data_IF_481068973922
#
_entry.id   IF_481068973922
#
_cell.length_a   1.000
_cell.length_b   1.000
_cell.length_c   1.000
_cell.angle_alpha   90.00
_cell.angle_beta   90.00
_cell.angle_gamma   90.00
#
_symmetry.space_group_name_H-M   'P 1'
#
loop_
_entity.id
_entity.type
_entity.pdbx_description
1 polymer ?
#
# COMPACT_ATOMS: atom_id res chain seq x y z
N UNK A 1 -35.49 -8.39 -53.90
CA UNK A 1 -35.15 -8.21 -52.64
C UNK A 1 -33.54 -8.51 -52.26
N UNK A 2 -32.79 -7.38 -51.92
CA UNK A 2 -31.56 -7.72 -52.31
C UNK A 2 -30.94 -7.14 -51.03
N UNK A 3 -30.66 -8.41 -50.18
CA UNK A 3 -29.93 -7.45 -48.83
C UNK A 3 -28.45 -8.10 -48.42
N UNK A 4 -27.78 -7.02 -49.06
CA UNK A 4 -26.28 -7.31 -48.47
C UNK A 4 -25.96 -6.80 -46.71
N UNK A 5 -25.21 -7.83 -46.67
CA UNK A 5 -25.01 -7.89 -44.96
C UNK A 5 -24.22 -6.31 -44.34
N UNK A 6 -24.72 -5.64 -42.97
CA UNK A 6 -23.32 -4.91 -42.58
C UNK A 6 -22.20 -5.81 -41.45
N UNK A 7 -20.89 -5.48 -42.18
CA UNK A 7 -19.51 -5.88 -41.54
C UNK A 7 -19.74 -5.63 -40.41
N UNK A 8 -18.62 -6.43 -39.59
CA UNK A 8 -17.45 -5.93 -38.56
C UNK A 8 -17.35 -6.22 -36.97
N UNK A 9 -16.84 -7.30 -36.62
CA UNK A 9 -16.08 -6.91 -35.16
C UNK A 9 -15.57 -5.82 -34.98
N UNK A 10 -14.95 -5.27 -33.63
CA UNK A 10 -13.81 -5.68 -33.10
C UNK A 10 -13.64 -5.89 -31.71
N UNK A 11 -12.98 -7.17 -32.07
CA UNK A 11 -11.79 -7.61 -30.37
C UNK A 11 -12.54 -7.02 -29.20
N UNK A 12 -12.57 -7.92 -28.38
CA UNK A 12 -12.55 -7.94 -27.05
C UNK A 12 -11.72 -9.49 -26.29
N UNK A 13 -10.95 -9.58 -26.84
CA UNK A 13 -10.22 -10.73 -26.90
C UNK A 13 -9.83 -10.45 -25.09
N UNK A 14 -10.36 -10.89 -24.03
CA UNK A 14 -10.04 -10.91 -22.53
C UNK A 14 -8.89 -11.95 -22.72
N UNK A 15 -8.11 -12.12 -22.91
CA UNK A 15 -6.58 -12.54 -22.40
C UNK A 15 -7.22 -12.93 -21.04
N UNK A 16 -7.74 -13.84 -20.61
CA UNK A 16 -7.35 -14.24 -19.32
C UNK A 16 -5.94 -14.82 -19.01
N UNK A 17 -5.35 -13.74 -17.84
CA UNK A 17 -4.18 -13.73 -17.56
C UNK A 17 -4.32 -15.23 -16.57
N UNK A 18 -3.22 -15.89 -17.24
CA UNK A 18 -3.61 -17.07 -16.08
C UNK A 18 -2.42 -16.72 -15.27
N UNK A 19 -3.24 -17.04 -13.67
CA UNK A 19 -2.92 -16.63 -12.65
C UNK A 19 -1.48 -17.07 -12.14
N UNK A 20 -0.35 -16.65 -12.85
CA UNK A 20 0.97 -16.74 -12.59
C UNK A 20 0.77 -16.02 -11.35
N UNK A 21 2.12 -16.36 -10.35
CA UNK A 21 2.34 -15.35 -9.30
C UNK A 21 2.45 -14.03 -9.42
N UNK A 22 1.35 -13.05 -9.08
CA UNK A 22 1.81 -11.38 -9.37
C UNK A 22 2.70 -10.78 -8.72
N UNK A 23 3.16 -11.63 -7.74
CA UNK A 23 4.82 -11.10 -6.92
C UNK A 23 5.60 -12.02 -7.16
N UNK A 24 6.53 -11.75 -8.36
CA UNK A 24 7.52 -12.69 -8.03
C UNK A 24 9.16 -12.20 -7.98
N UNK A 25 9.91 -13.07 -7.87
CA UNK A 25 11.05 -12.68 -7.14
C UNK A 25 11.99 -11.60 -8.19
N UNK A 26 11.67 -11.35 -9.19
CA UNK A 26 12.15 -10.64 -10.44
C UNK A 26 12.26 -9.07 -10.22
N UNK A 27 10.89 -8.80 -9.24
CA UNK A 27 10.06 -7.69 -8.22
C UNK A 27 11.62 -7.69 -7.71
N UNK A 28 12.36 -8.12 -6.73
CA UNK A 28 13.09 -7.97 -5.71
C UNK A 28 14.43 -8.01 -6.10
N UNK A 29 14.68 -8.62 -7.50
CA UNK A 29 16.25 -8.72 -8.02
C UNK A 29 15.73 -6.88 -8.16
N UNK A 30 15.00 -6.99 -8.86
CA UNK A 30 14.66 -4.94 -9.16
C UNK A 30 15.17 -3.99 -8.60
N UNK A 31 14.21 -3.98 -7.30
CA UNK A 31 14.13 -3.61 -5.96
C UNK A 31 15.99 -4.09 -5.55
N UNK A 32 16.28 -4.53 -5.37
CA UNK A 32 17.83 -4.84 -4.44
C UNK A 32 19.26 -4.30 -6.06
N UNK A 33 18.56 -4.50 -7.76
CA UNK A 33 19.64 -3.61 -8.58
C UNK A 33 19.39 -2.17 -8.20
N UNK A 34 18.20 -1.57 -8.01
CA UNK A 34 18.39 -0.08 -8.07
C UNK A 34 18.96 0.16 -6.52
N UNK A 35 18.91 -0.50 -5.10
CA UNK A 35 19.90 0.21 -4.43
C UNK A 35 21.55 -0.50 -4.37
N UNK A 36 21.86 -1.69 -4.87
CA UNK A 36 22.91 -1.75 -5.42
C UNK A 36 23.60 -0.53 -6.27
N UNK A 37 23.09 -0.23 -7.96
CA UNK A 37 23.61 0.60 -8.16
C UNK A 37 23.53 1.52 -7.92
N UNK A 38 23.10 2.10 -6.68
CA UNK A 38 23.11 3.81 -6.11
C UNK A 38 24.01 3.76 -5.10
N UNK A 39 24.62 2.37 -4.38
CA UNK A 39 25.86 2.55 -4.06
C UNK A 39 26.73 1.88 -4.34
N UNK A 40 27.07 1.33 -5.54
CA UNK A 40 28.06 0.99 -6.22
C UNK A 40 28.90 1.75 -7.50
N UNK A 41 27.65 2.71 -8.06
CA UNK A 41 27.65 3.20 -9.31
C UNK A 41 27.54 2.03 -10.40
N UNK A 42 27.39 1.11 -10.38
CA UNK A 42 27.21 -0.33 -11.63
C UNK A 42 26.09 0.48 -12.02
N UNK A 43 25.95 -0.32 -13.47
CA UNK A 43 24.47 -0.22 -14.02
C UNK A 43 23.87 -0.92 -14.04
N UNK A 44 22.50 -0.27 -13.78
CA UNK A 44 21.17 -1.40 -13.64
C UNK A 44 20.63 -2.59 -15.04
N UNK A 45 20.15 -3.17 -14.65
CA UNK A 45 19.69 -4.11 -15.37
C UNK A 45 18.41 -4.45 -15.73
N UNK A 46 17.91 -4.47 -16.83
CA UNK A 46 16.54 -4.00 -17.68
C UNK A 46 15.37 -4.76 -16.74
N UNK A 47 14.22 -4.66 -16.25
CA UNK A 47 13.80 -5.33 -15.71
C UNK A 47 12.85 -6.38 -16.98
N UNK A 48 13.02 -7.80 -16.27
CA UNK A 48 12.03 -8.77 -17.21
C UNK A 48 10.72 -9.45 -17.45
N UNK A 49 9.94 -8.32 -16.35
CA UNK A 49 8.94 -8.58 -15.89
C UNK A 49 7.55 -7.49 -16.98
N UNK A 50 6.43 -7.96 -16.93
CA UNK A 50 5.47 -7.22 -17.30
C UNK A 50 4.73 -5.70 -16.59
N UNK A 51 4.85 -4.79 -16.92
CA UNK A 51 4.67 -3.19 -16.21
C UNK A 51 3.52 -2.76 -15.49
N UNK A 52 2.82 -3.76 -14.80
CA UNK A 52 1.55 -3.63 -14.17
C UNK A 52 1.52 -2.54 -13.31
N UNK A 53 0.50 -2.25 -12.91
CA UNK A 53 -0.03 -0.97 -11.65
C UNK A 53 -0.49 -1.60 -10.54
N UNK A 54 0.09 -1.44 -9.76
CA UNK A 54 -0.09 -1.95 -8.39
C UNK A 54 0.22 -1.53 -7.13
N UNK A 55 -0.88 -1.20 -5.80
CA UNK A 55 -0.04 -0.44 -4.87
C UNK A 55 0.89 -1.16 -4.39
N UNK A 56 1.85 -1.00 -4.11
CA UNK A 56 3.42 -1.67 -3.64
C UNK A 56 4.02 -0.95 -2.09
N UNK A 57 4.94 -2.13 -1.80
CA UNK A 57 5.15 -1.82 -0.63
C UNK A 57 7.29 -2.23 -0.71
N UNK A 58 8.24 -1.60 -0.46
CA UNK A 58 9.32 -1.99 -0.80
C UNK A 58 9.76 -2.32 0.49
N UNK A 59 10.08 -3.66 1.43
CA UNK A 59 10.85 -3.77 2.68
C UNK A 59 12.17 -4.23 2.39
N UNK A 60 13.09 -3.93 3.69
CA UNK A 60 14.35 -4.06 3.67
C UNK A 60 14.16 -4.85 5.19
N UNK A 61 14.67 -5.98 5.19
CA UNK A 61 15.51 -7.21 6.39
C UNK A 61 16.86 -6.94 6.44
N UNK A 62 16.83 -7.21 8.01
CA UNK A 62 18.39 -7.77 7.95
C UNK A 62 18.31 -8.90 8.57
N UNK A 63 19.07 -9.79 7.81
CA UNK A 63 19.08 -11.51 8.54
C UNK A 63 19.97 -11.37 9.42
N UNK A 64 19.68 -12.36 10.42
CA UNK A 64 20.79 -12.72 11.28
C UNK A 64 21.83 -13.93 10.78
N UNK A 65 23.06 -13.58 10.91
CA UNK A 65 24.32 -14.91 11.26
C UNK A 65 24.03 -15.89 11.68
N UNK A 66 22.94 -15.86 12.73
CA UNK A 66 22.67 -16.77 14.13
C UNK A 66 21.39 -17.43 12.86
N UNK A 67 21.96 -18.80 13.08
CA UNK A 67 20.07 -19.76 12.74
C UNK A 67 18.94 -19.73 13.40
N UNK A 68 18.13 -19.42 12.84
CA UNK A 68 16.81 -19.53 13.68
C UNK A 68 16.47 -18.49 14.35
N UNK A 69 17.07 -17.27 14.10
CA UNK A 69 16.88 -15.97 14.64
C UNK A 69 15.43 -15.55 13.10
N UNK A 70 14.57 -14.44 13.29
CA UNK A 70 13.88 -14.20 12.49
C UNK A 70 14.50 -12.65 12.03
N UNK A 71 13.95 -12.66 10.19
CA UNK A 71 14.75 -11.22 10.22
C UNK A 71 14.30 -9.90 10.44
N UNK A 72 15.11 -9.37 11.20
CA UNK A 72 14.75 -7.62 11.37
C UNK A 72 14.76 -6.68 10.32
N UNK A 73 13.69 -6.11 10.70
CA UNK A 73 12.92 -4.78 9.74
C UNK A 73 14.12 -3.77 9.77
N UNK A 74 14.85 -3.35 8.86
CA UNK A 74 15.65 -2.67 8.60
C UNK A 74 15.45 -1.61 7.58
N UNK A 75 14.43 -1.08 6.81
CA UNK A 75 13.56 -0.54 6.08
C UNK A 75 12.38 -0.42 5.57
N UNK A 76 11.17 -0.15 5.60
CA UNK A 76 9.65 -0.29 4.96
C UNK A 76 9.12 0.77 4.37
N UNK A 77 8.66 1.07 3.13
CA UNK A 77 7.70 2.30 2.68
C UNK A 77 7.15 1.95 1.22
N UNK A 78 6.25 2.15 1.30
CA UNK A 78 5.27 2.23 -0.22
C UNK A 78 4.26 3.15 -0.26
N UNK A 79 2.98 2.89 -0.80
CA UNK A 79 1.78 3.73 -1.43
C UNK A 79 0.89 2.26 -1.40
N UNK A 80 -0.53 3.11 -1.28
CA UNK A 80 -1.85 2.78 -1.55
C UNK A 80 -2.50 3.13 -2.80
N UNK A 81 -1.37 4.10 -3.29
CA UNK A 81 -2.31 3.88 -5.04
C UNK A 81 -1.72 3.85 -5.91
N UNK A 82 -2.14 2.60 -7.15
CA UNK A 82 -1.80 1.69 -8.01
C UNK A 82 -0.32 2.81 -9.14
N UNK A 83 0.70 2.13 -9.46
CA UNK A 83 1.68 2.58 -9.99
C UNK A 83 2.42 1.53 -10.74
N UNK A 84 3.18 2.01 -11.96
CA UNK A 84 3.86 1.06 -12.68
C UNK A 84 4.86 0.19 -11.88
N UNK A 85 4.61 -0.74 -11.49
CA UNK A 85 5.65 -1.56 -10.73
C UNK A 85 7.35 -1.27 -10.87
N UNK A 86 7.78 -1.18 -12.08
CA UNK A 86 8.86 -1.18 -12.92
C UNK A 86 9.55 0.36 -12.50
N UNK A 87 8.68 0.97 -12.44
CA UNK A 87 9.34 2.19 -11.59
C UNK A 87 8.89 2.59 -10.49
N UNK A 88 8.17 1.89 -10.02
CA UNK A 88 7.20 1.94 -8.58
C UNK A 88 8.41 0.66 -7.38
N UNK A 89 8.73 0.05 -7.88
CA UNK A 89 9.47 -0.78 -7.00
C UNK A 89 11.45 -0.40 -6.86
N UNK A 90 11.42 0.46 -7.96
CA UNK A 90 13.25 1.08 -7.77
C UNK A 90 13.11 2.13 -7.01
N UNK A 91 11.95 3.06 -7.01
CA UNK A 91 11.93 4.59 -6.47
C UNK A 91 11.52 4.18 -5.05
N UNK A 92 10.15 3.13 -4.62
CA UNK A 92 10.55 3.02 -3.36
C UNK A 92 11.37 1.46 -2.49
N UNK A 93 12.21 0.58 -3.22
CA UNK A 93 13.55 0.39 -3.29
C UNK A 93 14.15 1.75 -2.44
N UNK A 94 14.41 2.63 -3.25
CA UNK A 94 15.45 3.59 -2.63
C UNK A 94 15.10 4.77 -1.58
N UNK A 95 13.41 4.98 -1.79
CA UNK A 95 13.11 5.75 -0.32
C UNK A 95 12.91 4.64 1.04
N UNK A 96 12.82 3.44 1.05
CA UNK A 96 12.89 2.67 2.02
C UNK A 96 14.04 2.59 2.30
N UNK A 97 15.17 2.01 1.52
CA UNK A 97 16.81 1.82 2.20
C UNK A 97 17.23 3.64 2.53
N UNK A 98 16.42 4.86 2.47
CA UNK A 98 17.59 6.14 2.73
C UNK A 98 16.31 7.33 3.00
N UNK A 99 15.00 6.65 3.04
CA UNK A 99 14.31 7.72 3.72
C UNK A 99 13.37 7.81 4.66
N UNK A 100 13.56 6.18 4.85
CA UNK A 100 12.53 5.77 6.18
C UNK A 100 13.57 6.52 7.63
N UNK A 101 12.69 7.51 8.46
CA UNK A 101 13.05 7.90 9.29
C UNK A 101 13.35 7.46 10.48
N UNK A 102 12.69 5.78 10.31
CA UNK A 102 12.88 5.06 12.12
C UNK A 102 14.34 4.63 11.58
N UNK A 103 14.81 4.79 10.88
CA UNK A 103 16.41 4.07 10.53
C UNK A 103 17.35 5.03 9.66
N UNK A 104 18.74 4.62 9.84
CA UNK A 104 20.22 5.27 9.44
C UNK A 104 19.73 4.84 7.91
N UNK A 105 20.00 5.39 6.86
CA UNK A 105 20.56 5.05 5.65
C UNK A 105 21.49 3.49 5.37
N UNK A 106 20.93 2.75 4.64
CA UNK A 106 21.32 1.54 4.36
C UNK A 106 22.91 2.16 3.66
N UNK A 107 23.75 1.32 4.05
CA UNK A 107 25.12 1.22 3.63
C UNK A 107 25.58 0.05 2.75
N UNK A 108 26.53 0.26 1.54
CA UNK A 108 26.88 -0.97 0.93
C UNK A 108 27.16 -2.23 2.29
N UNK A 109 28.03 -1.57 3.42
CA UNK A 109 28.47 -2.87 3.79
C UNK A 109 27.55 -3.79 4.22
N UNK A 110 25.94 -3.34 4.38
CA UNK A 110 25.14 -4.01 4.86
C UNK A 110 24.64 -4.97 4.16
N UNK A 111 24.60 -4.98 2.49
CA UNK A 111 24.00 -5.72 1.50
C UNK A 111 24.25 -6.60 1.69
N UNK A 112 25.08 -7.62 2.12
CA UNK A 112 25.36 -8.83 2.41
C UNK A 112 24.38 -9.26 3.25
N UNK A 113 23.72 -9.11 4.39
CA UNK A 113 23.42 -9.02 5.58
C UNK A 113 21.77 -8.82 5.02
N UNK A 114 21.21 -7.96 4.01
CA UNK A 114 20.22 -8.10 3.50
C UNK A 114 18.93 -9.28 2.80
N UNK A 115 17.56 -9.23 2.83
CA UNK A 115 16.52 -9.39 2.24
C UNK A 115 16.02 -8.46 1.77
N UNK A 116 15.53 -8.02 0.99
CA UNK A 116 14.59 -7.54 -0.14
C UNK A 116 13.16 -8.04 0.27
N UNK A 117 11.90 -7.60 0.72
CA UNK A 117 10.78 -7.59 0.78
C UNK A 117 9.46 -7.47 -0.66
N UNK A 118 9.02 -7.52 -1.48
CA UNK A 118 8.18 -6.69 -2.34
C UNK A 118 6.82 -7.35 -2.05
N UNK A 119 5.92 -6.34 -1.82
CA UNK A 119 3.88 -6.51 -1.52
C UNK A 119 3.89 -5.85 -2.31
N UNK A 120 2.91 -6.31 -3.04
CA UNK A 120 1.66 -6.21 -4.04
C UNK A 120 0.73 -6.14 -3.52
N UNK A 121 -0.41 -4.99 -3.57
CA UNK A 121 -1.94 -5.14 -3.11
C UNK A 121 -2.83 -5.73 -4.33
N UNK A 122 -3.32 -6.36 -4.06
CA UNK A 122 -4.12 -7.23 -5.36
C UNK A 122 -5.92 -7.04 -4.88
N UNK A 123 -6.31 -7.53 -6.10
CA UNK A 123 -7.92 -8.14 -5.43
C UNK A 123 -9.08 -7.29 -4.34
N UNK A 124 -8.85 -5.58 -4.51
CA UNK A 124 -9.54 -5.10 -4.54
C UNK A 124 -10.72 -4.84 -4.53
N UNK A 125 -11.73 -4.78 -3.39
CA UNK A 125 -13.25 -5.28 -3.32
C UNK A 125 -14.12 -4.29 -2.37
N UNK A 126 -14.77 -3.88 -3.29
CA UNK A 126 -15.77 -3.31 -2.12
C UNK A 126 -16.62 -3.52 -1.42
N UNK A 127 -16.68 -3.83 -0.08
CA UNK A 127 -17.33 -4.81 0.96
C UNK A 127 -18.58 -4.32 1.15
N UNK A 128 -19.79 -5.92 1.33
CA UNK A 128 -20.99 -5.06 1.60
C UNK A 128 -21.15 -5.07 3.25
N UNK A 129 -20.52 -4.85 4.00
CA UNK A 129 -20.57 -4.03 5.03
C UNK A 129 -18.59 -3.89 5.64
N UNK A 130 -19.02 -3.12 6.87
CA UNK A 130 -17.76 -3.04 7.57
C UNK A 130 -16.92 -4.43 8.25
N UNK A 131 -17.89 -5.31 8.46
CA UNK A 131 -17.43 -6.64 8.75
C UNK A 131 -17.25 -7.87 7.63
N UNK A 132 -17.37 -7.31 6.23
CA UNK A 132 -17.55 -8.50 5.00
C UNK A 132 -15.88 -8.54 4.72
N UNK A 133 -15.09 -8.98 5.51
CA UNK A 133 -13.49 -9.27 4.97
C UNK A 133 -13.15 -10.77 6.09
N UNK A 134 -12.20 -10.70 6.05
CA UNK A 134 -11.70 -11.96 6.70
C UNK A 134 -9.99 -11.55 7.02
N UNK A 135 -10.10 -11.72 8.69
CA UNK A 135 -8.73 -11.32 9.51
C UNK A 135 -7.84 -12.43 9.09
N UNK A 136 -6.46 -11.87 9.16
CA UNK A 136 -5.22 -12.45 7.97
C UNK A 136 -5.41 -13.03 6.56
N UNK A 137 -6.57 -12.69 6.08
CA UNK A 137 -6.75 -12.84 4.82
C UNK A 137 -6.66 -11.60 4.31
N UNK A 138 -7.16 -10.49 4.89
CA UNK A 138 -7.95 -8.95 3.59
C UNK A 138 -7.10 -7.90 4.61
N UNK A 139 -6.12 -7.07 4.07
CA UNK A 139 -6.53 -5.81 4.30
C UNK A 139 -7.59 -5.19 4.07
N UNK A 140 -7.48 -3.81 5.56
CA UNK A 140 -8.51 -3.09 5.06
C UNK A 140 -8.21 -1.61 4.62
N UNK A 141 -8.87 -0.82 3.83
CA UNK A 141 -9.11 0.54 3.87
C UNK A 141 -10.12 0.88 3.83
N UNK A 142 -10.70 1.98 4.66
CA UNK A 142 -11.75 2.45 5.52
C UNK A 142 -11.63 3.95 5.07
N UNK A 143 -12.97 4.15 4.70
CA UNK A 143 -13.68 5.77 4.17
C UNK A 143 -14.53 5.82 4.87
N UNK A 144 -15.06 7.42 5.57
CA UNK A 144 -16.30 7.78 6.27
C UNK A 144 -16.08 9.32 6.80
N UNK A 145 -17.41 10.00 6.37
CA UNK A 145 -17.35 11.48 6.25
C UNK A 145 -17.08 11.82 8.08
N UNK A 146 -15.96 13.16 8.34
CA UNK A 146 -15.86 13.60 9.26
C UNK A 146 -16.95 14.27 10.56
N UNK A 147 -17.14 13.49 11.17
CA UNK A 147 -18.89 13.95 11.69
C UNK A 147 -18.64 15.42 12.81
N UNK A 148 -17.24 15.94 13.02
CA UNK A 148 -16.54 17.07 13.48
C UNK A 148 -17.11 18.09 12.70
N UNK A 149 -18.14 17.89 11.64
CA UNK A 149 -18.56 19.16 10.77
C UNK A 149 -19.50 19.37 10.97
N UNK A 150 -20.15 18.74 11.94
CA UNK A 150 -21.58 19.02 12.24
C UNK A 150 -21.34 20.16 13.28
N UNK A 151 -21.97 21.18 13.21
CA UNK A 151 -21.68 22.03 14.10
C UNK A 151 -23.05 21.32 14.98
N UNK A 152 -22.63 20.85 15.86
CA UNK A 152 -23.52 20.54 17.41
C UNK A 152 -24.88 21.47 16.97
N UNK A 153 -25.88 21.31 16.48
CA UNK A 153 -27.14 22.07 17.12
C UNK A 153 -27.37 22.06 18.73
N UNK A 154 -26.45 22.65 19.17
CA UNK A 154 -26.71 23.75 20.13
C UNK A 154 -27.84 24.19 20.71
N UNK A 155 -28.86 23.73 21.10
CA UNK A 155 -30.48 24.21 21.29
C UNK A 155 -29.82 24.86 22.56
N UNK A 156 -29.72 26.39 22.40
CA UNK A 156 -29.07 27.39 23.06
C UNK A 156 -29.64 28.64 22.60
N UNK A 157 -31.04 28.83 22.79
CA UNK A 157 -31.93 30.06 22.04
C UNK A 157 -30.46 31.44 22.93
N UNK A 158 -30.28 32.05 21.36
CA UNK A 158 -29.78 33.51 21.33
C UNK A 158 -30.26 33.90 19.92
N UNK A 159 -31.71 34.94 20.55
CA UNK A 159 -31.78 36.05 19.91
C UNK A 159 -30.79 37.02 18.85
N UNK A 160 -30.55 37.09 17.58
CA UNK A 160 -28.96 37.46 17.10
C UNK A 160 -29.86 39.10 17.25
N UNK A 161 -28.68 39.50 17.55
CA UNK A 161 -28.93 41.66 17.49
C UNK A 161 -28.60 41.67 16.09
N UNK A 162 -28.83 43.34 15.61
CA UNK A 162 -28.80 43.04 13.93
C UNK A 162 -27.39 44.37 13.58
N UNK A 163 -26.84 44.57 14.46
CA UNK A 163 -25.38 45.10 14.04
C UNK A 163 -24.16 44.30 14.41
N UNK A 164 -23.98 43.76 13.42
CA UNK A 164 -22.01 43.31 12.72
C UNK A 164 -22.13 42.85 11.54
N UNK A 165 -21.75 44.29 10.88
CA UNK A 165 -21.39 44.34 9.00
C UNK A 165 -19.56 43.46 9.29
N UNK A 166 -19.76 42.17 9.34
CA UNK A 166 -18.44 41.48 9.59
C UNK A 166 -18.66 40.27 8.53
N UNK A 167 -18.35 40.09 6.96
CA UNK A 167 -18.61 39.21 5.81
C UNK A 167 -17.68 38.04 6.41
N UNK A 168 -18.30 37.66 7.40
CA UNK A 168 -17.90 36.16 7.79
C UNK A 168 -19.11 35.19 6.76
N UNK A 169 -18.16 35.11 5.80
CA UNK A 169 -18.82 34.16 4.55
C UNK A 169 -18.28 32.90 5.76
N UNK A 170 -19.22 31.80 6.21
CA UNK A 170 -18.28 30.65 6.51
C UNK A 170 -17.76 29.80 6.08
N UNK A 171 -16.25 29.89 5.85
CA UNK A 171 -15.78 28.50 5.33
C UNK A 171 -15.96 27.70 5.31
N UNK A 172 -17.10 26.74 4.62
CA UNK A 172 -17.57 25.98 4.12
C UNK A 172 -16.79 24.69 4.48
N UNK A 173 -16.74 24.08 6.02
CA UNK A 173 -15.75 22.71 6.28
C UNK A 173 -15.47 22.07 4.87
N UNK A 174 -14.50 21.64 3.44
CA UNK A 174 -14.80 20.51 3.00
C UNK A 174 -15.37 19.70 3.80
N UNK A 175 -16.07 18.64 3.35
CA UNK A 175 -16.47 17.36 3.49
C UNK A 175 -14.90 16.67 4.06
N UNK A 176 -14.60 16.70 4.88
CA UNK A 176 -12.96 16.16 5.26
C UNK A 176 -13.43 14.54 5.66
N UNK A 177 -13.11 13.68 4.60
CA UNK A 177 -13.33 12.57 4.32
C UNK A 177 -12.24 11.40 5.49
N UNK A 178 -12.08 11.39 6.67
CA UNK A 178 -11.62 10.22 6.96
C UNK A 178 -10.86 8.98 6.13
N UNK A 179 -9.86 8.44 6.11
CA UNK A 179 -9.28 7.21 5.49
C UNK A 179 -8.03 6.89 6.27
N UNK A 180 -8.63 5.63 6.56
CA UNK A 180 -6.85 4.56 6.65
C UNK A 180 -7.08 3.55 6.04
N UNK A 181 -5.83 2.73 6.17
CA UNK A 181 -5.50 1.35 5.96
C UNK A 181 -4.94 0.67 6.63
N UNK A 182 -5.43 -0.90 6.94
CA UNK A 182 -4.29 -1.90 7.70
C UNK A 182 -4.17 -2.76 6.54
N UNK A 183 -3.13 -3.45 6.85
CA UNK A 183 -2.70 -4.67 5.97
C UNK A 183 -3.03 -5.99 6.38
N UNK A 184 -3.04 -7.11 5.79
CA UNK A 184 -3.37 -8.05 6.27
C UNK A 184 -2.99 -8.80 7.17
N UNK A 185 -1.79 -8.67 7.72
CA UNK A 185 -0.69 -9.16 8.65
C UNK A 185 -1.11 -8.18 10.36
N UNK A 186 -1.61 -7.12 10.17
CA UNK A 186 -1.99 -6.02 11.11
C UNK A 186 -2.40 -7.10 12.21
N UNK A 187 -3.93 -6.75 11.83
CA UNK A 187 -4.91 -7.52 12.50
C UNK A 187 -4.32 -9.28 13.63
N UNK A 188 -4.16 -10.08 12.62
CA UNK A 188 -3.41 -11.37 13.40
C UNK A 188 -2.56 -10.94 14.49
N UNK A 189 -1.27 -10.44 13.76
CA UNK A 189 -0.32 -10.08 14.74
C UNK A 189 -0.33 -8.76 15.58
N UNK A 190 -1.36 -8.10 16.25
CA UNK A 190 -2.28 -7.41 16.87
C UNK A 190 -3.38 -8.20 18.14
N UNK A 191 -3.53 -9.08 17.68
CA UNK A 191 -4.81 -9.92 17.94
C UNK A 191 -6.40 -9.65 18.09
N UNK A 192 -6.11 -8.48 16.73
CA UNK A 192 -7.78 -7.91 17.36
C UNK A 192 -8.49 -8.86 15.48
N UNK A 193 -9.70 -7.95 16.73
CA UNK A 193 -10.79 -8.70 16.05
C UNK A 193 -11.41 -7.63 15.08
N UNK A 194 -12.58 -8.18 14.06
CA UNK A 194 -13.24 -7.12 13.23
C UNK A 194 -13.47 -5.95 13.57
N UNK A 195 -13.59 -5.48 14.49
CA UNK A 195 -14.57 -4.30 15.17
C UNK A 195 -13.56 -3.69 15.45
N UNK A 196 -12.53 -4.44 16.37
CA UNK A 196 -11.05 -3.80 17.42
C UNK A 196 -10.22 -2.65 15.96
N UNK A 197 -10.32 -3.96 14.57
CA UNK A 197 -9.73 -3.14 13.38
C UNK A 197 -10.18 -1.99 13.06
N UNK A 198 -11.62 -2.51 13.06
CA UNK A 198 -12.36 -0.93 12.17
C UNK A 198 -12.28 0.23 13.40
N UNK A 199 -12.16 -0.28 14.63
CA UNK A 199 -12.62 1.30 15.56
C UNK A 199 -11.04 1.78 15.92
N UNK A 200 -9.77 0.64 15.66
CA UNK A 200 -8.71 1.01 15.69
C UNK A 200 -8.19 2.03 14.34
N UNK A 201 -8.65 1.11 13.27
CA UNK A 201 -8.94 2.58 11.88
C UNK A 201 -9.35 3.46 11.63
N UNK A 202 -9.91 3.80 12.37
CA UNK A 202 -11.01 4.89 12.48
C UNK A 202 -10.11 5.99 13.83
N UNK A 203 -9.63 5.34 14.68
CA UNK A 203 -8.89 6.54 15.41
C UNK A 203 -7.70 6.80 14.51
N UNK A 204 -6.89 5.72 13.69
CA UNK A 204 -5.74 6.12 12.92
C UNK A 204 -6.25 6.91 11.64
N UNK A 205 -7.10 6.91 11.33
CA UNK A 205 -7.72 8.27 10.54
C UNK A 205 -8.08 9.35 11.13
N UNK A 206 -7.64 9.50 12.31
CA UNK A 206 -8.23 10.99 13.12
C UNK A 206 -9.31 11.55 13.87
N UNK A 207 -10.49 9.97 13.68
CA UNK A 207 -11.27 10.16 14.52
C UNK A 207 -10.95 10.46 16.30
N UNK A 208 -11.32 11.20 16.72
CA UNK A 208 -11.14 11.20 18.29
C UNK A 208 -12.68 11.34 19.06
N UNK A 209 -13.74 10.78 18.43
CA UNK A 209 -15.13 10.90 18.86
C UNK A 209 -15.37 9.53 19.39
N UNK A 210 -16.79 9.81 20.05
CA UNK A 210 -17.21 8.00 20.70
C UNK A 210 -17.62 7.37 19.25
N UNK A 211 -17.05 6.21 19.41
CA UNK A 211 -17.26 4.96 18.11
C UNK A 211 -18.24 3.77 18.59
N UNK A 212 -19.53 4.10 18.21
CA UNK A 212 -20.72 3.26 18.24
C UNK A 212 -21.37 2.76 17.10
N UNK A 213 -22.27 1.98 16.76
CA UNK A 213 -22.69 1.08 16.03
C UNK A 213 -22.82 2.01 15.09
N UNK A 214 -23.65 2.90 14.62
CA UNK A 214 -24.22 4.35 14.35
C UNK A 214 -22.74 4.93 13.40
N UNK A 215 -21.66 5.05 14.09
CA UNK A 215 -20.25 5.80 13.55
C UNK A 215 -20.02 4.36 12.30
N UNK A 216 -19.83 3.11 13.04
CA UNK A 216 -19.33 2.27 12.16
C UNK A 216 -20.13 1.04 10.73
N UNK A 217 -20.99 1.95 11.17
CA UNK A 217 -22.26 1.59 9.93
C UNK A 217 -22.16 2.34 8.97
N UNK A 218 -21.57 3.90 9.29
CA UNK A 218 -21.32 5.07 8.16
C UNK A 218 -19.41 4.87 7.68
N UNK A 219 -18.92 3.42 7.65
CA UNK A 219 -17.59 3.31 7.36
C UNK A 219 -17.86 2.48 5.84
N UNK A 220 -17.54 2.82 4.67
CA UNK A 220 -17.14 2.63 3.44
C UNK A 220 -15.81 1.11 3.96
N UNK A 221 -15.87 0.35 3.65
CA UNK A 221 -14.76 -0.91 3.81
C UNK A 221 -14.59 -1.04 2.22
N UNK A 222 -12.83 -1.05 1.83
CA UNK A 222 -12.63 -1.46 0.51
C UNK A 222 -11.74 -2.56 1.10
N UNK A 223 -12.07 -3.94 1.16
CA UNK A 223 -10.91 -5.21 0.88
C UNK A 223 -10.12 -5.29 0.31
N UNK A 224 -8.96 -5.97 0.20
CA UNK A 224 -7.87 -6.40 -0.46
C UNK A 224 -6.67 -7.26 -0.11
N UNK A 225 -6.20 -7.88 -0.72
CA UNK A 225 -5.07 -9.07 -0.52
C UNK A 225 -3.54 -8.31 -0.91
N UNK A 226 -2.35 -9.32 -0.42
CA UNK A 226 -1.44 -8.73 -0.11
C UNK A 226 -0.59 -9.98 -0.98
N UNK A 227 0.28 -10.13 -2.20
CA UNK A 227 1.30 -10.86 -2.59
C UNK A 227 2.63 -10.38 -2.17
N UNK A 228 3.14 -11.29 -1.70
CA UNK A 228 4.51 -10.88 -1.49
C UNK A 228 5.34 -11.99 -1.59
N UNK A 229 6.96 -11.14 -2.23
CA UNK A 229 7.99 -12.19 -2.42
C UNK A 229 9.03 -11.78 -1.55
N UNK A 230 10.39 -12.73 -1.60
CA UNK A 230 11.36 -12.69 -0.40
C UNK A 230 12.31 -12.92 -1.27
N UNK A 231 13.63 -12.34 -1.14
CA UNK A 231 14.60 -12.39 -1.98
C UNK A 231 15.77 -12.06 -0.65
N UNK A 232 17.14 -13.00 -0.77
CA UNK A 232 18.44 -12.58 0.05
C UNK A 232 19.52 -12.14 -1.14
N UNK A 233 20.12 -11.47 -0.31
CA UNK A 233 21.41 -10.45 -1.02
C UNK A 233 22.02 -11.85 -1.77
N UNK A 234 22.65 -12.82 -1.34
CA UNK A 234 23.08 -14.57 -1.79
C UNK A 234 21.76 -14.28 -3.22
N UNK A 235 20.67 -14.80 -3.42
CA UNK A 235 20.07 -14.82 -4.49
C UNK A 235 20.07 -13.80 -5.79
N UNK A 236 20.29 -12.67 -5.18
CA UNK A 236 20.49 -11.39 -5.82
C UNK A 236 21.76 -11.36 -6.61
N UNK A 237 22.47 -11.72 -5.89
CA UNK A 237 24.19 -11.96 -6.26
C UNK A 237 24.39 -13.15 -8.06
N UNK A 238 23.61 -13.96 -7.05
CA UNK A 238 23.34 -15.30 -8.04
C UNK A 238 22.68 -14.44 -9.41
N UNK A 239 21.34 -14.16 -9.28
CA UNK A 239 20.97 -13.30 -10.51
C UNK A 239 21.65 -12.20 -10.92
N UNK A 240 22.35 -11.58 -11.12
CA UNK A 240 22.89 -10.56 -11.47
C UNK A 240 23.88 -11.10 -12.04
N UNK A 241 24.87 -12.12 -11.18
CA UNK A 241 26.23 -13.28 -12.42
C UNK A 241 25.56 -13.54 -13.50
N UNK A 242 24.46 -14.18 -13.60
CA UNK A 242 23.71 -14.91 -14.50
C UNK A 242 22.99 -13.85 -15.50
N UNK A 243 23.32 -12.19 -15.38
CA UNK A 243 22.98 -12.01 -16.41
C UNK A 243 24.13 -11.23 -16.88
N UNK A 244 25.47 -11.69 -16.25
CA UNK A 244 26.61 -11.38 -16.94
C UNK A 244 27.69 -10.68 -16.15
N UNK A 245 27.20 -9.72 -15.20
CA UNK A 245 28.06 -9.01 -14.49
C UNK A 245 29.09 -9.87 -13.15
N UNK A 246 29.90 -10.40 -13.67
CA UNK A 246 31.04 -11.61 -13.09
C UNK A 246 32.10 -10.19 -12.20
N UNK A 247 31.21 -8.90 -11.97
CA UNK A 247 32.13 -7.85 -10.71
C UNK A 247 31.33 -7.75 -9.29
N UNK A 248 30.42 -8.67 -9.26
CA UNK A 248 29.43 -8.44 -8.17
C UNK A 248 29.70 -9.43 -6.89
#
# INVERSE_FOLDING_TARGET
MSLLPPDLDPAGGETAVKEGNVCTAEHCFHAFDALYCALTASESIAPAFPDAEFPLFVTWNTRSSRSGRAPRLRGCIGNFEPMAIRQGIAEYALISAFKDSRFRKIEGKELPSLECVVSLLTDFEDASSYLDWTVGTHGIYISFPNPSIYPASRSSSNTPSPFSSSSFLPRFPSKQTLTATFLPEVMPEQGWDKIEAVDSAMRKAGWTGIINEETRRSVKLRRYQSRKCTVGWDEYVQWRRDKGDDTI
#
